data_IF_110020974171
#
_entry.id   IF_110020974171
#
_cell.length_a   1.000
_cell.length_b   1.000
_cell.length_c   1.000
_cell.angle_alpha   90.00
_cell.angle_beta   90.00
_cell.angle_gamma   90.00
#
_symmetry.space_group_name_H-M   'P 1'
#
loop_
_entity.id
_entity.type
_entity.pdbx_description
1 polymer ?
#
# COMPACT_ATOMS: atom_id res chain seq x y z
N UNK A 1 -7.63 -6.73 -10.07
CA UNK A 1 -7.39 -8.18 -9.67
C UNK A 1 -7.61 -8.62 -10.90
N UNK A 2 -6.17 -9.14 -11.92
CA UNK A 2 -6.93 -9.85 -13.70
C UNK A 2 -6.98 -11.66 -13.59
N UNK A 3 -8.26 -11.94 -14.09
CA UNK A 3 -8.97 -13.43 -14.16
C UNK A 3 -7.48 -13.97 -13.45
N UNK A 4 -6.54 -13.89 -13.63
CA UNK A 4 -5.39 -15.13 -13.52
C UNK A 4 -4.16 -14.37 -12.62
N UNK A 5 -4.73 -13.73 -12.21
CA UNK A 5 -3.73 -13.02 -11.12
C UNK A 5 -3.45 -14.17 -10.12
N UNK A 6 -4.27 -15.05 -9.93
CA UNK A 6 -4.47 -16.16 -8.97
C UNK A 6 -4.37 -17.72 -9.35
N UNK A 7 -3.90 -18.55 -8.80
CA UNK A 7 -3.88 -19.89 -8.81
C UNK A 7 -4.76 -20.60 -9.29
N UNK A 8 -5.83 -20.32 -8.78
CA UNK A 8 -7.16 -20.46 -9.02
C UNK A 8 -7.88 -19.02 -9.67
N UNK A 9 -8.44 -19.24 -11.07
CA UNK A 9 -9.07 -18.45 -11.79
C UNK A 9 -10.00 -17.57 -11.23
N UNK A 10 -10.02 -16.18 -11.23
CA UNK A 10 -11.45 -15.67 -10.88
C UNK A 10 -12.13 -14.75 -11.80
N UNK A 11 -13.45 -15.06 -11.99
CA UNK A 11 -14.60 -14.51 -12.81
C UNK A 11 -14.10 -12.59 -12.34
N UNK A 12 -14.03 -11.74 -13.75
CA UNK A 12 -14.11 -10.49 -14.02
C UNK A 12 -15.34 -10.14 -13.08
N UNK A 13 -15.15 -8.67 -12.22
CA UNK A 13 -15.80 -8.21 -12.28
C UNK A 13 -16.91 -7.77 -12.60
N UNK A 14 -16.67 -6.92 -13.66
CA UNK A 14 -17.70 -6.68 -15.20
C UNK A 14 -18.38 -7.70 -15.61
N UNK A 15 -17.44 -9.22 -15.73
CA UNK A 15 -18.84 -10.35 -15.58
C UNK A 15 -19.74 -10.39 -14.37
N UNK A 16 -19.53 -10.34 -13.65
CA UNK A 16 -20.27 -10.40 -12.21
C UNK A 16 -21.70 -9.36 -12.53
N UNK A 17 -21.62 -8.72 -12.81
CA UNK A 17 -21.69 -6.76 -12.89
C UNK A 17 -22.19 -6.44 -11.53
N UNK A 18 -21.04 -6.50 -10.36
CA UNK A 18 -20.86 -6.30 -9.35
C UNK A 18 -19.42 -5.61 -8.78
N UNK A 19 -18.91 -4.79 -8.22
CA UNK A 19 -17.64 -4.88 -8.05
C UNK A 19 -17.42 -5.28 -6.16
N UNK A 20 -16.43 -6.55 -6.33
CA UNK A 20 -16.55 -7.03 -4.72
C UNK A 20 -16.57 -6.40 -3.89
N UNK A 21 -16.94 -6.81 -2.45
CA UNK A 21 -16.47 -5.86 -1.35
C UNK A 21 -14.97 -5.71 -0.73
N UNK A 22 -14.39 -6.38 -1.23
CA UNK A 22 -12.76 -6.72 -1.16
C UNK A 22 -12.07 -5.91 -2.07
N UNK A 23 -12.59 -5.49 -3.27
CA UNK A 23 -11.76 -4.65 -3.95
C UNK A 23 -12.87 -3.18 -3.98
N UNK A 24 -13.99 -3.07 -3.45
CA UNK A 24 -13.79 -1.55 -2.69
C UNK A 24 -13.12 -1.23 -2.01
N UNK A 25 -13.21 -2.16 -0.79
CA UNK A 25 -12.31 -1.81 0.40
C UNK A 25 -10.95 -1.70 0.33
N UNK A 26 -10.19 -2.15 -0.61
CA UNK A 26 -8.89 -1.92 -1.22
C UNK A 26 -8.51 -0.99 -2.02
N UNK A 27 -9.86 -0.25 -2.76
CA UNK A 27 -9.86 1.09 -3.25
C UNK A 27 -9.65 2.03 -2.16
N UNK A 28 -10.76 2.05 -1.55
CA UNK A 28 -11.07 3.17 -0.38
C UNK A 28 -9.36 3.29 0.28
N UNK A 29 -8.92 1.88 0.24
CA UNK A 29 -7.55 1.86 1.51
C UNK A 29 -6.82 2.76 1.08
N UNK A 30 -6.23 2.39 -0.47
CA UNK A 30 -5.56 3.04 -1.08
C UNK A 30 -5.56 4.28 -1.57
N UNK A 31 -7.06 5.05 -1.60
CA UNK A 31 -7.25 5.98 -1.92
C UNK A 31 -7.18 7.04 -0.26
N UNK A 32 -7.67 6.28 0.63
CA UNK A 32 -6.91 7.06 2.03
C UNK A 32 -5.83 7.13 2.30
N UNK A 33 -4.84 6.57 1.92
CA UNK A 33 -3.20 6.29 1.98
C UNK A 33 -2.83 7.27 1.38
N UNK A 34 -3.14 7.54 0.31
CA UNK A 34 -2.91 8.58 -0.62
C UNK A 34 -2.98 10.00 -0.49
N UNK A 35 -3.98 10.04 -0.11
CA UNK A 35 -4.76 11.69 0.46
C UNK A 35 -4.08 11.79 1.63
N UNK A 36 -4.00 10.95 2.48
CA UNK A 36 -3.35 11.51 3.94
C UNK A 36 -1.98 12.02 3.50
N UNK A 37 -0.95 11.66 2.44
CA UNK A 37 0.24 12.47 2.16
C UNK A 37 -0.03 13.32 1.56
N UNK A 38 -0.77 13.50 0.56
CA UNK A 38 -1.33 14.69 -0.42
C UNK A 38 -1.61 15.90 -0.03
N UNK A 39 -0.93 17.15 -0.27
CA UNK A 39 -2.00 18.40 -0.44
C UNK A 39 -2.81 18.73 -1.13
N UNK A 40 -3.79 18.53 -0.83
CA UNK A 40 -5.83 18.55 -2.05
C UNK A 40 -5.41 20.03 -2.39
N UNK A 41 -5.66 20.87 -1.33
CA UNK A 41 -5.68 22.43 -1.61
C UNK A 41 -4.82 22.48 -3.18
N UNK A 42 -3.53 22.43 -2.99
CA UNK A 42 -2.59 22.39 -4.33
C UNK A 42 -2.92 22.06 -5.19
N UNK A 43 -3.85 21.21 -5.01
CA UNK A 43 -4.48 19.98 -6.27
C UNK A 43 -5.78 20.45 -6.55
N UNK A 44 -6.61 21.44 -6.17
CA UNK A 44 -8.01 21.88 -6.23
C UNK A 44 -7.86 22.11 -7.65
N UNK A 45 -9.40 21.81 -8.14
CA UNK A 45 -9.66 21.37 -9.59
C UNK A 45 -9.05 20.62 -10.60
N UNK A 46 -8.64 19.52 -9.90
CA UNK A 46 -7.73 18.04 -10.26
C UNK A 46 -8.13 17.15 -9.61
N UNK A 47 -8.27 16.03 -10.45
CA UNK A 47 -8.30 14.56 -9.88
C UNK A 47 -7.31 13.71 -10.05
N UNK A 48 -6.51 13.15 -9.32
CA UNK A 48 -6.17 11.84 -10.24
C UNK A 48 -6.64 10.40 -9.71
N UNK A 49 -6.49 10.42 -11.14
CA UNK A 49 -6.99 8.43 -10.67
C UNK A 49 -6.12 7.68 -10.61
N UNK A 50 -6.06 6.69 -9.49
CA UNK A 50 -5.19 5.34 -9.43
C UNK A 50 -5.43 4.45 -9.84
N UNK A 51 -4.92 3.50 -10.88
CA UNK A 51 -5.30 2.18 -10.96
C UNK A 51 -4.49 1.05 -10.69
N UNK A 52 -4.48 0.21 -10.18
CA UNK A 52 -3.90 -0.78 -9.29
C UNK A 52 -4.49 -1.91 -10.18
N UNK A 53 -3.80 -2.61 -11.26
CA UNK A 53 -4.15 -3.83 -11.47
C UNK A 53 -3.23 -5.31 -11.14
N UNK A 54 -3.33 -5.86 -10.07
CA UNK A 54 -2.80 -7.06 -9.95
C UNK A 54 -2.60 -8.30 -11.23
N UNK A 55 -1.50 -8.49 -11.53
CA UNK A 55 -1.02 -9.29 -12.61
C UNK A 55 -1.00 -10.34 -12.19
N UNK A 56 -0.17 -10.68 -11.27
CA UNK A 56 0.02 -11.95 -10.16
C UNK A 56 0.06 -11.65 -8.50
N UNK A 57 -0.52 -12.48 -8.07
CA UNK A 57 -1.18 -12.17 -6.50
C UNK A 57 0.16 -13.66 -5.80
N UNK A 58 0.22 -13.27 -5.18
CA UNK A 58 1.13 -14.26 -3.59
C UNK A 58 1.43 -13.44 -2.50
N UNK A 59 0.05 -13.13 -2.12
CA UNK A 59 0.02 -12.32 -0.52
C UNK A 59 0.22 -10.92 -0.89
N UNK A 60 0.47 -10.22 0.07
CA UNK A 60 0.74 -8.52 0.09
C UNK A 60 0.03 -7.77 -1.15
N UNK A 61 -1.44 -8.34 -1.73
CA UNK A 61 -0.83 -7.17 -2.99
C UNK A 61 -1.75 -5.96 -2.50
N UNK A 62 -2.72 -5.51 -1.54
CA UNK A 62 -3.04 -4.23 -1.36
C UNK A 62 -2.03 -3.57 -0.72
N UNK A 63 -0.90 -4.05 0.49
CA UNK A 63 0.16 -2.98 0.59
C UNK A 63 1.14 -2.99 -0.54
N UNK A 64 1.67 -3.98 -1.31
CA UNK A 64 2.37 -3.62 -2.20
C UNK A 64 1.52 -2.66 -3.51
N UNK A 65 0.07 -2.55 -3.69
CA UNK A 65 -0.41 -1.47 -4.55
C UNK A 65 0.05 0.14 -3.68
N UNK A 66 -0.79 0.18 -2.60
CA UNK A 66 -0.52 1.62 -1.98
C UNK A 66 0.88 1.86 -2.15
N UNK A 67 2.25 0.74 -1.82
CA UNK A 67 3.88 1.49 -2.15
C UNK A 67 4.19 1.64 -3.37
N UNK A 68 2.94 1.23 -4.64
CA UNK A 68 3.62 1.41 -5.91
C UNK A 68 3.22 2.37 -6.77
N UNK A 69 1.53 2.74 -5.98
CA UNK A 69 0.67 3.64 -6.33
C UNK A 69 1.46 5.01 -5.94
N UNK A 70 2.29 5.35 -4.28
CA UNK A 70 3.03 6.50 -3.94
C UNK A 70 3.83 6.93 -5.29
N UNK A 71 4.88 5.84 -5.60
CA UNK A 71 5.91 5.93 -6.58
C UNK A 71 5.31 6.45 -8.04
N UNK A 72 3.75 5.87 -8.26
CA UNK A 72 3.65 6.23 -9.51
C UNK A 72 2.38 7.89 -9.63
N UNK A 73 2.13 8.23 -8.81
CA UNK A 73 1.50 9.19 -8.41
C UNK A 73 2.69 10.10 -8.30
N UNK A 74 3.75 10.06 -7.68
CA UNK A 74 4.64 11.12 -7.64
C UNK A 74 5.10 11.69 -8.93
N UNK A 75 5.61 10.81 -9.58
CA UNK A 75 5.92 10.58 -10.94
C UNK A 75 4.94 10.81 -11.99
N UNK A 76 3.44 11.21 -11.99
CA UNK A 76 2.84 11.63 -12.42
C UNK A 76 2.92 13.42 -11.96
N UNK A 77 2.84 13.67 -10.55
CA UNK A 77 2.85 14.83 -10.36
C UNK A 77 4.07 15.65 -11.04
N UNK A 78 5.40 15.12 -10.94
CA UNK A 78 6.92 15.50 -11.30
C UNK A 78 6.31 15.99 -13.10
N UNK A 79 5.93 15.22 -13.67
CA UNK A 79 5.36 15.32 -14.86
C UNK A 79 4.65 16.30 -15.46
N UNK A 80 3.34 17.06 -14.28
CA UNK A 80 2.55 18.04 -14.40
C UNK A 80 2.70 18.92 -13.87
N UNK A 81 4.32 19.00 -12.77
CA UNK A 81 5.35 19.80 -12.68
C UNK A 81 6.17 20.81 -13.82
N UNK A 82 6.96 19.73 -14.57
CA UNK A 82 7.59 19.88 -15.67
C UNK A 82 6.92 20.81 -16.54
N UNK A 83 5.28 20.24 -16.97
CA UNK A 83 4.82 20.77 -18.27
C UNK A 83 4.03 22.42 -17.20
N UNK A 84 4.41 22.81 -16.27
CA UNK A 84 3.67 23.99 -15.66
C UNK A 84 2.38 23.81 -15.07
N UNK A 85 1.70 22.32 -14.95
CA UNK A 85 1.11 22.70 -15.16
C UNK A 85 0.46 23.07 -13.36
N UNK A 86 1.74 21.99 -12.66
CA UNK A 86 1.64 22.22 -10.92
C UNK A 86 2.57 23.38 -10.46
N UNK A 87 2.82 24.49 -9.57
CA UNK A 87 3.91 24.88 -9.05
C UNK A 87 5.16 24.12 -8.61
N UNK A 88 5.17 23.04 -7.49
CA UNK A 88 5.83 22.13 -7.26
C UNK A 88 4.67 20.84 -7.13
N UNK A 89 5.33 19.55 -6.33
CA UNK A 89 5.13 18.63 -6.14
C UNK A 89 3.89 18.61 -4.75
N UNK A 90 2.94 18.10 -4.63
CA UNK A 90 2.13 18.27 -3.28
C UNK A 90 1.90 17.28 -2.77
N UNK A 91 3.02 16.78 -2.22
CA UNK A 91 3.10 15.87 -1.32
C UNK A 91 3.99 15.88 -0.11
N UNK A 92 3.36 15.72 0.62
CA UNK A 92 4.23 16.19 2.09
C UNK A 92 5.11 15.16 2.74
N UNK A 93 4.74 13.58 2.46
CA UNK A 93 5.92 12.47 2.43
C UNK A 93 5.37 11.31 1.65
N UNK A 94 6.39 10.51 2.03
CA UNK A 94 6.30 9.40 1.10
C UNK A 94 5.14 8.08 2.10
N UNK A 95 4.27 7.53 1.34
CA UNK A 95 3.66 6.56 2.15
C UNK A 95 4.34 5.02 1.46
N UNK A 96 4.31 4.15 2.68
CA UNK A 96 4.24 2.83 1.83
C UNK A 96 3.46 1.98 3.08
N UNK A 97 3.83 0.73 2.46
CA UNK A 97 2.75 -0.15 3.93
C UNK A 97 3.44 -2.09 3.47
N UNK A 98 2.71 -2.40 4.40
CA UNK A 98 3.74 -4.14 4.45
C UNK A 98 2.65 -4.82 5.22
N UNK A 99 2.64 -5.94 4.69
CA UNK A 99 1.71 -7.29 5.71
C UNK A 99 2.70 -7.83 6.94
N UNK A 100 1.53 -8.09 8.13
CA UNK A 100 2.67 -8.64 9.32
C UNK A 100 2.04 -9.80 9.77
N UNK A 101 2.35 -11.11 10.06
CA UNK A 101 1.24 -12.08 10.31
C UNK A 101 1.54 -12.81 11.42
N UNK A 102 1.33 -13.52 12.39
CA UNK A 102 1.53 -14.23 13.55
C UNK A 102 1.25 -15.82 12.90
N UNK A 103 2.41 -16.65 12.35
CA UNK A 103 2.28 -18.21 12.20
C UNK A 103 2.84 -18.78 13.00
N UNK A 104 2.11 -20.05 13.25
CA UNK A 104 2.57 -20.28 14.70
C UNK A 104 3.51 -20.20 15.54
N UNK A 105 2.82 -19.05 16.23
CA UNK A 105 3.17 -17.96 17.01
C UNK A 105 4.65 -17.26 17.01
N UNK A 106 5.17 -17.26 15.84
CA UNK A 106 6.29 -16.61 14.78
C UNK A 106 5.45 -15.12 14.25
N UNK A 107 6.17 -14.20 14.57
CA UNK A 107 5.83 -12.86 13.76
C UNK A 107 6.90 -13.22 12.02
N UNK A 108 6.26 -12.73 10.90
CA UNK A 108 6.45 -12.78 9.54
C UNK A 108 5.96 -11.53 9.07
N UNK A 109 6.99 -10.69 8.54
CA UNK A 109 6.72 -10.02 8.10
C UNK A 109 6.86 -10.10 6.57
N UNK A 110 5.81 -9.06 5.69
CA UNK A 110 5.51 -9.28 4.22
C UNK A 110 5.27 -10.80 3.91
N UNK A 111 3.87 -11.36 4.34
CA UNK A 111 3.46 -12.63 3.96
C UNK A 111 3.42 -12.59 2.48
N UNK A 112 3.28 -14.09 2.51
CA UNK A 112 3.21 -14.52 0.92
C UNK A 112 1.77 -15.25 0.89
N UNK A 113 1.16 -15.79 0.08
CA UNK A 113 -0.05 -16.39 0.16
C UNK A 113 -0.15 -18.00 1.07
N UNK A 114 0.74 -18.73 1.36
CA UNK A 114 0.82 -19.95 2.24
C UNK A 114 0.66 -19.42 3.44
N UNK A 115 1.71 -18.34 3.76
CA UNK A 115 1.79 -17.61 5.24
C UNK A 115 0.50 -17.19 5.40
N UNK A 116 -0.37 -16.09 4.36
CA UNK A 116 -1.60 -15.29 5.00
C UNK A 116 -2.31 -16.89 5.36
N UNK A 117 -2.29 -17.26 4.81
CA UNK A 117 -3.38 -18.63 5.01
C UNK A 117 -2.83 -19.33 6.26
N UNK A 118 -2.26 -19.62 6.97
CA UNK A 118 -1.75 -20.24 7.85
C UNK A 118 -1.98 -19.34 8.96
N UNK A 119 -1.87 -17.82 8.96
CA UNK A 119 -1.77 -16.77 9.84
C UNK A 119 -2.57 -17.21 10.69
N UNK A 120 -2.56 -17.19 12.01
CA UNK A 120 -3.82 -16.86 13.31
C UNK A 120 -3.92 -15.49 13.34
N UNK A 121 -3.77 -14.05 12.93
CA UNK A 121 -3.82 -13.12 12.91
C UNK A 121 -2.95 -12.39 11.82
N UNK A 122 -3.37 -11.87 10.96
CA UNK A 122 -2.97 -10.35 9.82
C UNK A 122 -2.96 -9.32 10.13
N UNK A 123 -2.07 -8.49 9.90
CA UNK A 123 -1.83 -7.35 9.95
C UNK A 123 -1.75 -6.67 8.78
N UNK A 124 -1.95 -5.41 8.48
CA UNK A 124 -1.95 -4.06 7.29
C UNK A 124 -1.30 -3.50 7.69
N UNK A 125 -0.11 -2.86 7.65
CA UNK A 125 0.61 -1.26 8.33
C UNK A 125 0.63 -0.91 7.35
N UNK A 126 0.45 0.97 7.34
CA UNK A 126 0.44 1.80 6.55
C UNK A 126 1.04 2.79 7.25
N UNK A 127 2.21 3.40 6.54
CA UNK A 127 3.32 4.40 6.97
C UNK A 127 3.41 5.66 6.38
N UNK A 128 3.95 6.68 6.94
CA UNK A 128 4.45 7.91 6.10
C UNK A 128 5.74 8.08 6.54
N UNK A 129 6.70 8.54 5.84
CA UNK A 129 7.92 8.76 5.95
C UNK A 129 8.57 9.44 6.93
N UNK A 130 7.24 10.22 7.72
CA UNK A 130 7.56 10.51 9.38
C UNK A 130 7.57 9.77 10.59
N UNK A 131 7.23 8.00 10.22
CA UNK A 131 7.48 7.16 10.98
C UNK A 131 5.62 7.31 11.76
N UNK A 132 4.98 7.95 11.02
CA UNK A 132 3.39 8.30 11.62
C UNK A 132 2.31 6.84 11.06
N UNK A 133 1.29 6.69 11.50
CA UNK A 133 0.74 5.60 11.09
C UNK A 133 -0.70 6.48 10.61
N UNK A 134 -0.75 6.04 9.20
CA UNK A 134 -1.80 6.24 8.60
C UNK A 134 -3.26 5.35 8.44
N UNK A 135 -3.17 4.11 8.63
CA UNK A 135 -4.34 2.84 8.85
C UNK A 135 -3.53 1.99 9.46
N UNK A 136 -4.16 1.49 10.69
CA UNK A 136 -3.90 0.10 10.89
C UNK A 136 -4.86 -1.01 10.92
N UNK A 137 -4.87 -2.09 9.97
CA UNK A 137 -5.47 -2.89 9.92
C UNK A 137 -5.10 -4.28 10.96
N UNK A 138 -5.97 -4.82 11.69
CA UNK A 138 -5.63 -6.19 12.21
C UNK A 138 -7.06 -6.91 12.45
N UNK A 139 -6.67 -8.40 12.00
CA UNK A 139 -7.52 -9.71 11.91
C UNK A 139 -7.05 -10.73 12.87
N UNK A 140 -8.19 -10.81 13.95
CA UNK A 140 -7.57 -12.30 14.38
C UNK A 140 -8.62 -12.92 13.94
N UNK A 141 -8.18 -14.38 13.34
CA UNK A 141 -8.67 -15.32 12.77
C UNK A 141 -8.83 -16.39 13.77
N UNK A 142 -9.36 -16.54 14.51
CA UNK A 142 -9.64 -17.28 15.73
C UNK A 142 -8.99 -17.42 17.07
N UNK A 143 -8.09 -16.82 16.78
CA UNK A 143 -7.20 -16.80 18.27
C UNK A 143 -6.58 -14.79 18.52
N UNK A 144 -7.24 -14.19 19.97
CA UNK A 144 -6.36 -12.91 19.74
C UNK A 144 -5.43 -12.76 19.87
N UNK A 145 -4.51 -11.52 19.99
CA UNK A 145 -3.62 -11.11 20.84
C UNK A 145 -3.57 -10.08 21.28
N UNK A 146 -2.35 -9.74 22.38
CA UNK A 146 -2.43 -9.03 23.26
C UNK A 146 -1.99 -7.72 22.76
N UNK A 147 -1.87 -6.71 23.67
CA UNK A 147 -1.18 -5.32 23.10
C UNK A 147 0.04 -5.23 23.15
N UNK A 148 1.08 -6.08 23.64
CA UNK A 148 2.21 -6.41 23.83
C UNK A 148 2.60 -6.89 22.33
N UNK A 149 1.47 -8.04 22.21
CA UNK A 149 1.91 -8.75 20.34
C UNK A 149 1.34 -7.65 19.21
N UNK A 150 0.75 -6.49 19.31
CA UNK A 150 0.71 -5.84 18.67
C UNK A 150 1.57 -4.69 18.60
N UNK A 151 2.40 -4.44 19.29
CA UNK A 151 3.02 -3.08 19.62
C UNK A 151 4.54 -3.89 19.33
N UNK A 152 5.16 -5.32 19.04
CA UNK A 152 5.97 -5.95 18.25
C UNK A 152 5.93 -6.38 16.93
N UNK A 153 4.33 -6.23 16.46
CA UNK A 153 3.45 -5.95 14.47
C UNK A 153 4.37 -4.91 14.55
N UNK A 154 4.06 -3.78 14.89
CA UNK A 154 3.65 -2.28 14.26
C UNK A 154 5.59 -2.13 14.61
N UNK A 155 5.92 -3.04 15.81
CA UNK A 155 7.75 -2.42 15.23
C UNK A 155 8.64 -2.98 14.41
N UNK A 156 7.86 -4.57 13.90
CA UNK A 156 8.52 -5.20 12.54
C UNK A 156 7.76 -4.62 11.79
N UNK A 157 7.12 -3.95 11.54
CA UNK A 157 6.38 -3.42 9.84
C UNK A 157 6.81 -1.59 9.58
N UNK A 158 7.34 -1.37 10.76
CA UNK A 158 8.10 0.03 10.96
C UNK A 158 9.53 -0.22 10.11
N UNK A 159 10.27 -1.16 11.03
CA UNK A 159 11.74 -1.85 9.76
C UNK A 159 11.27 -1.84 8.73
N UNK A 160 10.49 -2.68 8.03
CA UNK A 160 9.93 -3.27 6.90
C UNK A 160 9.33 -1.91 6.07
N UNK A 161 8.91 -1.29 6.75
CA UNK A 161 8.52 0.09 5.58
C UNK A 161 9.41 0.80 5.67
N UNK A 162 10.45 1.29 6.33
CA UNK A 162 11.49 2.34 6.37
C UNK A 162 12.47 1.43 5.21
N UNK A 163 12.61 0.38 5.09
CA UNK A 163 13.40 -0.53 3.56
C UNK A 163 12.48 0.00 2.59
N UNK A 164 11.28 -0.29 2.71
CA UNK A 164 9.95 -0.04 1.69
C UNK A 164 10.53 1.40 1.10
N UNK A 165 10.91 2.74 2.08
CA UNK A 165 10.84 3.61 1.11
C UNK A 165 12.04 3.91 0.92
N UNK A 166 13.49 3.52 1.01
CA UNK A 166 14.61 3.17 0.28
C UNK A 166 14.30 2.59 -0.89
N UNK A 167 13.83 1.72 -1.43
CA UNK A 167 13.09 1.71 -2.37
C UNK A 167 12.50 1.98 -3.56
N UNK A 168 11.34 2.88 -2.57
CA UNK A 168 10.75 4.16 -3.62
C UNK A 168 11.62 4.95 -4.04
N UNK A 169 12.71 5.62 -3.11
CA UNK A 169 13.34 6.61 -3.26
C UNK A 169 14.62 5.58 -4.69
N UNK A 170 14.91 4.67 -4.98
CA UNK A 170 15.86 4.16 -5.72
C UNK A 170 15.10 3.88 -7.34
N UNK A 171 13.36 3.64 -7.13
CA UNK A 171 12.82 2.95 -8.21
C UNK A 171 12.63 4.68 -8.75
N UNK A 172 12.18 5.99 -8.04
CA UNK A 172 12.32 7.39 -8.50
C UNK A 172 13.50 7.98 -9.22
N UNK A 173 14.93 8.05 -8.35
CA UNK A 173 15.68 7.63 -8.85
C UNK A 173 16.43 7.24 -10.36
N UNK A 174 15.81 5.69 -10.76
CA UNK A 174 16.01 5.39 -11.77
C UNK A 174 15.05 5.98 -12.98
N UNK A 175 13.92 6.65 -12.58
CA UNK A 175 13.18 7.08 -13.74
C UNK A 175 13.35 8.60 -13.64
N UNK A 176 14.78 9.22 -13.13
CA UNK A 176 15.45 10.37 -13.62
C UNK A 176 15.20 11.54 -12.61
N UNK A 177 14.37 11.17 -11.77
CA UNK A 177 14.16 12.33 -10.45
C UNK A 177 15.40 12.45 -10.10
N UNK A 178 15.96 13.75 -8.99
CA UNK A 178 17.09 13.97 -8.85
C UNK A 178 16.41 14.67 -7.28
N UNK A 179 17.30 15.00 -6.38
CA UNK A 179 16.86 15.42 -5.30
C UNK A 179 16.10 15.16 -4.21
N UNK A 180 15.48 13.74 -4.22
CA UNK A 180 14.42 13.26 -3.38
C UNK A 180 15.15 12.91 -1.86
N UNK A 181 14.75 13.90 -0.86
CA UNK A 181 14.86 13.87 0.34
C UNK A 181 13.70 13.22 1.12
#
# INVERSE_FOLDING_TARGET
>A
MLPRATVTRTPRDSVQGRISGRNQEIQRLIGRSLRAVTDLNALSGRTLQVDCDVIQADGGTRTAAITGSYVALYLAMQTLADMGILSNIPLRYAVAATSVGIVHNNLFLDLCYDEDFQAGADFNIIMNSNGEFIEVQGTAEGKTYTKETLDSVLSLADKGIKELFEFQKKALAAAGIRGIS
#
